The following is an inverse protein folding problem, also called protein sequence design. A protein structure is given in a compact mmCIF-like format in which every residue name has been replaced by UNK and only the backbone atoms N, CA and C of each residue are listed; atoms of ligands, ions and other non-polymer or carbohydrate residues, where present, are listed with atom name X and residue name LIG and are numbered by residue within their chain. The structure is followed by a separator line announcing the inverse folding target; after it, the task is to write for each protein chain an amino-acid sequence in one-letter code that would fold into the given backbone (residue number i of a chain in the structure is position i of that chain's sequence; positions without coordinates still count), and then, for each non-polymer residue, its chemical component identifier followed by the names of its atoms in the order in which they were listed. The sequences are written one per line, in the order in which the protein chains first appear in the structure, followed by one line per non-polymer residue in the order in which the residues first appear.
data_IF_984543449476
#
_entry.id   IF_984543449476
#
_cell.length_a   1.000
_cell.length_b   1.000
_cell.length_c   1.000
_cell.angle_alpha   90.00
_cell.angle_beta   90.00
_cell.angle_gamma   90.00
#
_symmetry.space_group_name_H-M   'P 1'
#
loop_
_entity.id
_entity.type
_entity.pdbx_description
1 polymer ?
#
# COMPACT_ATOMS: atom_id res chain seq x y z
N UNK A 1 11.50 19.76 10.70
CA UNK A 1 12.77 18.66 11.34
C UNK A 1 12.98 17.89 10.00
N UNK A 2 14.60 17.88 9.63
CA UNK A 2 14.73 17.01 8.60
C UNK A 2 15.75 15.91 9.43
N UNK A 3 15.46 14.65 8.87
CA UNK A 3 15.90 13.60 9.18
C UNK A 3 16.22 12.96 7.73
N UNK A 4 17.08 11.96 8.03
CA UNK A 4 17.73 10.97 6.82
C UNK A 4 16.25 10.01 6.35
N UNK A 5 15.54 9.89 6.69
CA UNK A 5 13.95 8.93 6.74
C UNK A 5 13.44 10.16 5.62
N UNK A 6 13.81 11.60 5.53
CA UNK A 6 12.36 12.47 5.52
C UNK A 6 13.23 12.56 3.66
N UNK A 7 14.88 12.83 3.98
CA UNK A 7 15.54 12.96 2.91
C UNK A 7 15.01 11.85 1.78
N UNK A 8 15.02 10.57 2.26
CA UNK A 8 14.93 9.25 1.36
C UNK A 8 13.79 9.27 1.01
N UNK A 9 12.56 9.70 1.83
CA UNK A 9 11.15 9.49 0.91
C UNK A 9 10.37 11.08 0.22
N UNK A 10 11.76 12.02 0.72
CA UNK A 10 10.93 13.55 -0.03
C UNK A 10 10.22 14.14 0.84
N UNK A 11 9.90 13.65 2.38
CA UNK A 11 8.94 14.18 3.25
C UNK A 11 9.49 15.53 3.86
N UNK A 12 8.88 16.26 4.57
CA UNK A 12 9.47 17.70 4.91
C UNK A 12 9.02 16.77 6.89
N UNK A 13 8.21 15.87 7.07
CA UNK A 13 7.89 15.34 8.39
C UNK A 13 7.81 13.85 8.80
N UNK A 14 8.99 13.43 9.50
CA UNK A 14 9.38 11.97 9.55
C UNK A 14 7.92 11.49 9.89
N UNK A 15 6.56 11.56 9.97
CA UNK A 15 5.44 10.71 10.10
C UNK A 15 5.14 10.25 8.58
N UNK A 16 4.64 9.04 8.83
CA UNK A 16 4.38 7.79 7.97
C UNK A 16 3.03 7.32 8.56
N UNK A 17 1.93 7.57 7.49
CA UNK A 17 0.46 7.06 7.63
C UNK A 17 0.44 5.56 7.95
N UNK A 18 -0.10 4.75 9.18
CA UNK A 18 -0.01 3.37 9.35
C UNK A 18 -1.11 3.01 8.30
N UNK A 19 -0.73 2.30 7.64
CA UNK A 19 -1.80 1.46 6.80
C UNK A 19 -2.61 0.49 7.61
N UNK A 20 -3.96 1.17 7.38
CA UNK A 20 -5.45 0.89 7.95
C UNK A 20 -6.27 0.78 6.65
N UNK A 21 -6.76 -0.90 6.13
CA UNK A 21 -7.60 -1.28 5.37
C UNK A 21 -8.93 -1.06 5.97
N UNK A 22 -9.71 -0.26 4.63
CA UNK A 22 -11.45 -0.08 4.90
C UNK A 22 -11.43 0.94 5.22
N UNK A 23 -10.38 1.55 5.82
CA UNK A 23 -10.57 3.15 6.82
C UNK A 23 -10.13 4.42 5.83
N UNK A 24 -8.89 4.12 5.11
CA UNK A 24 -8.29 4.74 4.00
C UNK A 24 -8.32 5.17 2.81
N UNK A 25 -8.84 6.33 2.48
CA UNK A 25 -8.94 6.44 0.86
C UNK A 25 -7.89 7.41 0.38
N UNK A 26 -7.93 7.67 -0.49
CA UNK A 26 -6.86 8.34 -1.24
C UNK A 26 -6.96 10.59 -0.50
N UNK A 27 -8.31 10.25 0.01
CA UNK A 27 -8.48 11.59 0.71
C UNK A 27 -7.77 11.83 1.65
N UNK A 28 -7.79 10.86 2.64
CA UNK A 28 -7.44 11.18 3.46
C UNK A 28 -5.57 11.05 3.53
N UNK A 29 -5.23 9.86 2.93
CA UNK A 29 -4.17 10.49 2.51
C UNK A 29 -3.24 11.05 1.90
N UNK A 30 -4.02 11.78 0.60
CA UNK A 30 -3.19 13.02 0.19
C UNK A 30 -3.17 14.26 1.27
N UNK A 31 -4.25 14.42 2.20
CA UNK A 31 -3.93 14.94 3.08
C UNK A 31 -3.02 15.00 4.16
N UNK A 32 -2.51 13.84 4.42
CA UNK A 32 -1.46 13.72 5.47
C UNK A 32 -0.27 13.93 4.19
N UNK A 33 -0.07 13.64 3.02
CA UNK A 33 0.94 13.85 2.10
C UNK A 33 0.68 15.36 1.88
N UNK A 34 0.15 16.07 1.64
CA UNK A 34 -0.37 17.63 1.91
C UNK A 34 0.33 18.46 2.97
N UNK A 35 0.35 17.62 4.15
CA UNK A 35 0.35 18.25 5.64
C UNK A 35 2.37 17.89 5.57
N UNK A 36 2.66 17.28 4.62
CA UNK A 36 4.33 17.07 4.46
C UNK A 36 5.16 15.76 5.64
N UNK A 37 3.94 14.76 5.59
CA UNK A 37 4.32 13.51 5.91
C UNK A 37 3.66 12.10 4.54
N UNK A 38 3.89 11.21 4.91
CA UNK A 38 4.26 10.04 4.14
C UNK A 38 2.09 9.53 3.65
N UNK A 39 1.86 9.69 3.11
CA UNK A 39 -0.20 9.31 3.17
C UNK A 39 0.39 7.84 2.27
N UNK A 40 -0.36 7.16 2.90
CA UNK A 40 -0.49 5.68 2.72
C UNK A 40 -1.67 5.34 1.68
N UNK A 41 -1.38 4.56 0.62
CA UNK A 41 -3.02 4.04 0.60
C UNK A 41 -2.79 1.89 0.48
N UNK A 42 -3.39 1.60 0.83
CA UNK A 42 -3.95 0.07 1.22
C UNK A 42 -4.10 -0.24 -0.16
N UNK A 43 -3.82 -1.06 -0.84
CA UNK A 43 -4.30 -2.11 -1.99
C UNK A 43 -4.33 -3.06 -1.76
N UNK A 44 -3.73 -3.90 -1.47
CA UNK A 44 -3.19 -5.11 -1.16
C UNK A 44 -4.84 -6.45 -1.67
N UNK A 45 -5.66 -5.31 -1.48
CA UNK A 45 -6.88 -6.55 -1.77
C UNK A 45 -7.84 -6.08 -2.64
N UNK A 46 -7.21 -4.85 -3.69
CA UNK A 46 -7.82 -4.02 -4.39
C UNK A 46 -7.70 -4.71 -6.09
N UNK A 47 -8.64 -4.39 -6.80
CA UNK A 47 -8.28 -5.41 -8.33
C UNK A 47 -7.86 -4.33 -8.79
N UNK A 48 -7.65 -4.64 -9.84
CA UNK A 48 -6.47 -3.38 -11.12
C UNK A 48 -7.48 -2.54 -11.14
N UNK A 49 -8.73 -2.05 -11.70
CA UNK A 49 -8.89 -1.19 -11.95
C UNK A 49 -9.00 -0.48 -10.88
N UNK A 50 -9.71 -0.81 -9.37
CA UNK A 50 -9.45 0.10 -8.26
C UNK A 50 -8.01 0.50 -7.91
N UNK A 51 -7.23 -0.28 -8.11
CA UNK A 51 -5.31 0.31 -8.18
C UNK A 51 -5.41 0.87 -8.72
N UNK A 52 -5.62 1.31 -9.92
CA UNK A 52 -5.55 2.46 -11.21
C UNK A 52 -6.26 3.42 -10.89
N UNK A 53 -7.12 3.90 -10.44
CA UNK A 53 -8.24 4.73 -9.75
C UNK A 53 -8.13 5.31 -9.06
N UNK A 54 -7.32 4.82 -7.66
CA UNK A 54 -6.88 5.02 -6.47
C UNK A 54 -5.61 5.85 -6.89
N UNK A 55 -5.05 5.28 -7.58
CA UNK A 55 -3.05 5.50 -7.60
C UNK A 55 -3.44 7.33 -7.99
N UNK A 56 -4.63 7.19 -9.43
CA UNK A 56 -4.77 8.57 -10.26
C UNK A 56 -5.31 9.14 -9.56
N UNK A 57 -6.44 9.00 -8.61
CA UNK A 57 -7.04 9.98 -7.79
C UNK A 57 -5.87 10.77 -6.72
N UNK A 58 -5.31 9.78 -6.23
CA UNK A 58 -4.04 10.29 -5.27
C UNK A 58 -3.01 11.55 -5.97
N UNK A 59 -2.72 11.36 -7.09
CA UNK A 59 -1.85 12.36 -7.76
C UNK A 59 -3.23 13.35 -8.29
N UNK A 60 -3.89 13.40 -8.44
CA UNK A 60 -4.57 14.44 -8.84
C UNK A 60 -4.81 15.42 -7.23
N UNK A 61 -5.00 14.92 -6.04
CA UNK A 61 -5.36 15.72 -4.81
C UNK A 61 -4.05 16.03 -4.28
N UNK A 62 -3.01 15.55 -4.81
CA UNK A 62 -1.60 16.16 -4.30
C UNK A 62 -0.43 15.88 -5.50
N UNK A 63 0.81 16.52 -5.46
CA UNK A 63 1.81 16.13 -5.92
C UNK A 63 3.05 15.73 -5.03
N UNK A 64 2.99 15.60 -3.71
CA UNK A 64 3.92 15.22 -3.02
C UNK A 64 3.96 13.74 -2.85
N UNK A 65 4.70 13.03 -2.52
CA UNK A 65 5.14 11.35 -2.37
C UNK A 65 4.03 10.91 -1.39
N UNK A 66 3.69 9.83 -1.83
CA UNK A 66 3.06 8.92 -1.20
C UNK A 66 2.70 7.43 -1.32
N UNK A 67 3.08 6.81 0.08
CA UNK A 67 3.26 5.25 -0.69
C UNK A 67 2.04 4.39 -0.74
N UNK A 68 2.06 3.38 -1.01
CA UNK A 68 1.18 2.11 -1.41
C UNK A 68 1.76 0.92 -0.49
N UNK A 69 0.93 0.11 0.13
CA UNK A 69 1.13 -1.03 1.08
C UNK A 69 0.75 -2.26 0.30
N UNK A 70 1.51 -2.85 0.36
CA UNK A 70 0.74 -4.46 -0.31
C UNK A 70 1.26 -5.49 0.56
N UNK A 71 0.77 -6.32 0.94
CA UNK A 71 0.74 -7.48 2.34
C UNK A 71 0.98 -8.75 1.34
N UNK A 72 2.38 -8.94 1.41
CA UNK A 72 2.90 -10.53 1.19
C UNK A 72 2.68 -11.62 1.42
N UNK A 73 1.78 -11.91 2.33
CA UNK A 73 1.24 -12.97 2.54
C UNK A 73 0.10 -13.71 1.66
N UNK A 74 0.02 -12.73 0.66
CA UNK A 74 -0.77 -13.20 -0.69
C UNK A 74 -0.31 -12.85 -1.91
N UNK A 75 -0.67 -13.17 -2.94
CA UNK A 75 0.24 -12.85 -3.98
C UNK A 75 -0.05 -11.66 -4.62
N UNK A 76 0.90 -11.00 -5.04
CA UNK A 76 0.90 -9.84 -5.12
C UNK A 76 1.44 -9.25 -6.97
N UNK A 77 1.69 -10.18 -7.50
CA UNK A 77 2.55 -9.92 -8.27
C UNK A 77 1.95 -8.92 -9.70
N UNK A 78 0.30 -9.04 -9.71
CA UNK A 78 -0.43 -8.36 -10.44
C UNK A 78 -0.19 -7.46 -10.07
N UNK A 79 -0.50 -6.67 -8.94
CA UNK A 79 -1.13 -5.57 -8.10
C UNK A 79 0.77 -4.84 -8.04
N UNK A 80 1.87 -5.62 -7.60
CA UNK A 80 2.99 -5.31 -8.19
C UNK A 80 3.37 -4.70 -9.54
N UNK A 81 2.71 -5.23 -10.22
CA UNK A 81 3.02 -5.01 -11.73
C UNK A 81 2.43 -3.33 -12.22
N UNK A 82 1.45 -3.01 -11.30
CA UNK A 82 0.45 -2.07 -11.76
C UNK A 82 0.99 -0.92 -11.11
N UNK A 83 1.47 -1.05 -9.67
CA UNK A 83 2.06 -0.07 -9.34
C UNK A 83 3.33 0.40 -10.24
N UNK A 84 4.40 -0.33 -10.83
CA UNK A 84 5.12 0.40 -11.34
C UNK A 84 4.87 0.93 -12.57
N UNK A 85 3.41 0.48 -13.35
CA UNK A 85 2.72 0.62 -14.62
C UNK A 85 2.76 2.32 -14.16
N UNK A 86 2.08 2.38 -13.02
CA UNK A 86 1.25 3.79 -12.80
C UNK A 86 2.81 4.23 -12.41
N UNK A 87 4.00 3.82 -12.26
CA UNK A 87 4.98 4.82 -11.80
C UNK A 87 5.28 5.31 -10.22
N UNK A 88 4.56 3.96 -9.40
CA UNK A 88 5.10 4.45 -8.05
C UNK A 88 6.30 3.83 -8.03
N UNK A 89 7.36 5.11 -7.21
CA UNK A 89 8.58 4.71 -6.98
C UNK A 89 8.76 3.49 -6.39
N UNK A 90 9.86 2.57 -6.21
CA UNK A 90 10.26 1.16 -5.37
C UNK A 90 10.37 2.20 -3.78
N UNK A 91 11.08 2.81 -3.58
CA UNK A 91 10.99 3.30 -2.12
C UNK A 91 9.64 3.86 -1.60
N UNK A 92 8.71 3.85 -1.77
CA UNK A 92 7.57 4.11 -1.91
C UNK A 92 6.57 3.05 -1.89
N UNK A 93 7.02 2.09 -1.88
CA UNK A 93 6.23 0.41 -2.04
C UNK A 93 6.44 -0.02 -0.61
N UNK A 94 5.77 -0.27 0.32
CA UNK A 94 5.75 -0.83 1.40
C UNK A 94 4.75 -2.47 1.33
N UNK A 95 5.84 -3.15 1.68
CA UNK A 95 5.54 -4.10 1.15
C UNK A 95 5.82 -5.43 2.55
N UNK A 96 5.19 -5.66 3.10
CA UNK A 96 5.45 -6.34 4.59
C UNK A 96 4.62 -7.58 4.73
N UNK A 97 4.78 -8.34 5.47
CA UNK A 97 4.21 -9.69 5.83
C UNK A 97 3.42 -9.52 7.28
N UNK A 98 2.99 -10.53 7.66
CA UNK A 98 1.94 -10.48 8.61
C UNK A 98 3.17 -11.55 10.01
N UNK A 99 3.35 -10.79 11.00
CA UNK A 99 4.27 -10.76 12.19
C UNK A 99 3.41 -12.10 12.51
N UNK A 100 2.02 -12.63 12.42
CA UNK A 100 1.56 -13.88 13.02
C UNK A 100 1.28 -15.15 11.54
N UNK A 101 2.20 -15.58 11.24
CA UNK A 101 2.36 -16.11 10.38
C UNK A 101 0.75 -16.92 10.13
N UNK A 102 0.64 -17.95 11.30
CA UNK A 102 -0.49 -18.64 11.12
C UNK A 102 -1.86 -17.90 10.85
N UNK A 103 -2.13 -16.59 10.59
CA UNK A 103 -3.38 -16.03 10.10
C UNK A 103 -3.51 -15.98 8.57
N UNK A 104 -2.33 -16.15 7.61
CA UNK A 104 -2.44 -16.28 6.52
C UNK A 104 -1.92 -17.51 5.78
N UNK A 105 -1.39 -18.12 6.92
CA UNK A 105 -0.68 -19.62 6.59
C UNK A 105 -1.57 -20.89 6.31
N UNK A 106 -2.38 -20.94 7.52
CA UNK A 106 -3.64 -21.59 7.43
C UNK A 106 -4.28 -21.31 6.11
N UNK A 107 -4.90 -20.65 6.05
CA UNK A 107 -5.56 -20.78 4.72
C UNK A 107 -5.36 -20.84 3.55
N UNK A 108 -3.83 -20.63 3.41
CA UNK A 108 -3.07 -20.98 2.19
C UNK A 108 -3.03 -23.02 2.20
N UNK A 109 -2.59 -23.74 3.42
CA UNK A 109 -2.74 -24.45 3.42
C UNK A 109 -3.83 -25.27 3.19
N UNK A 110 -4.95 -24.72 3.24
CA UNK A 110 -6.31 -25.69 3.35
C UNK A 110 -6.39 -25.11 2.08
N UNK A 111 -6.08 -24.20 1.67
CA UNK A 111 -6.31 -24.00 -0.54
C UNK A 111 -5.56 -25.24 -0.85
N UNK A 112 -4.90 -25.93 -0.49
CA UNK A 112 -4.25 -26.55 -1.19
C UNK A 112 -5.49 -27.75 -1.46
N UNK A 113 -6.30 -27.99 -0.59
CA UNK A 113 -7.31 -29.54 -0.69
C UNK A 113 -8.55 -28.87 -1.08
N UNK A 114 -8.47 -27.75 -0.99
CA UNK A 114 -9.99 -27.22 -1.73
C UNK A 114 -9.64 -25.86 -2.02
N UNK A 115 -9.79 -25.45 -1.59
CA UNK A 115 -10.11 -24.32 -1.78
C UNK A 115 -9.82 -23.15 -1.70
N UNK A 116 -10.31 -23.40 -1.74
CA UNK A 116 -9.78 -21.79 -1.64
C UNK A 116 -10.28 -20.88 -0.79
N UNK A 117 -10.90 -21.05 -1.46
CA UNK A 117 -10.99 -20.20 0.03
C UNK A 117 -10.99 -19.04 0.00
N UNK A 118 -11.04 -18.93 0.17
CA UNK A 118 -10.76 -17.65 0.97
C UNK A 118 -10.05 -16.68 0.65
N UNK A 119 -10.39 -17.06 0.15
CA UNK A 119 -9.71 -16.13 0.02
C UNK A 119 -9.52 -16.01 0.15
N UNK A 120 -9.75 -16.22 0.17
CA UNK A 120 -9.41 -15.49 -0.13
C UNK A 120 -9.50 -15.65 -0.51
#
# INVERSE_FOLDING_TARGET
MKTILCERLGIELPIIQAPMGGAVGPKLAAAVSNAGGLGMLVLWRADADTMRRQIREMRALTSRPFGVNLNLDFPQEERLEICLEERVPDHLLLLARSIFPGAAGKGRRRDRHAHGGFGH
#
